data_IF_443398168356
#
_entry.id   IF_443398168356
#
_cell.length_a   1.000
_cell.length_b   1.000
_cell.length_c   1.000
_cell.angle_alpha   90.00
_cell.angle_beta   90.00
_cell.angle_gamma   90.00
#
_symmetry.space_group_name_H-M   'P 1'
#
loop_
_entity.id
_entity.type
_entity.pdbx_description
1 polymer ?
#
# COMPACT_ATOMS: atom_id res chain seq x y z
N UNK A 1 13.37 -11.88 -14.24
CA UNK A 1 12.11 -12.16 -13.28
C UNK A 1 10.96 -11.08 -13.04
N UNK A 2 9.67 -11.40 -13.47
CA UNK A 2 8.21 -11.23 -13.07
C UNK A 2 7.82 -10.81 -11.57
N UNK A 3 7.85 -9.69 -11.09
CA UNK A 3 7.53 -9.33 -9.87
C UNK A 3 5.52 -8.83 -9.96
N UNK A 4 5.08 -9.46 -9.34
CA UNK A 4 3.81 -9.72 -9.31
C UNK A 4 3.16 -9.13 -7.38
N UNK A 5 2.07 -8.88 -7.50
CA UNK A 5 1.58 -9.02 -6.09
C UNK A 5 1.93 -9.93 -4.92
N UNK A 6 1.62 -11.30 -6.16
CA UNK A 6 1.39 -12.41 -5.67
C UNK A 6 2.62 -13.35 -5.10
N UNK A 7 3.71 -12.94 -5.96
CA UNK A 7 5.07 -13.66 -5.69
C UNK A 7 5.83 -12.43 -4.66
N UNK A 8 5.28 -10.96 -4.57
CA UNK A 8 6.42 -10.28 -3.75
C UNK A 8 6.15 -10.54 -2.48
N UNK A 9 4.60 -10.26 -2.06
CA UNK A 9 3.83 -10.79 -1.03
C UNK A 9 3.75 -11.85 -0.17
N UNK A 10 3.35 -12.50 -1.32
CA UNK A 10 2.68 -14.00 -0.58
C UNK A 10 3.89 -15.32 -0.75
N UNK A 11 4.63 -15.10 -1.54
CA UNK A 11 6.29 -15.40 -1.42
C UNK A 11 7.09 -15.34 -0.83
N UNK A 12 7.85 -14.15 -1.41
CA UNK A 12 9.55 -13.74 -0.97
C UNK A 12 9.10 -12.60 0.32
N UNK A 13 8.15 -12.13 0.46
CA UNK A 13 8.29 -11.62 1.63
C UNK A 13 8.06 -12.21 2.96
N UNK A 14 6.81 -13.16 2.73
CA UNK A 14 6.21 -14.28 3.70
C UNK A 14 7.66 -14.55 3.87
N UNK A 15 8.37 -15.41 2.69
CA UNK A 15 9.40 -16.39 3.12
C UNK A 15 10.55 -15.50 4.04
N UNK A 16 10.60 -14.40 3.95
CA UNK A 16 12.12 -13.46 4.65
C UNK A 16 11.30 -13.45 6.28
N UNK A 17 10.45 -13.73 6.83
CA UNK A 17 10.02 -13.94 7.68
C UNK A 17 10.01 -11.66 8.33
N UNK A 18 9.70 -11.21 7.77
CA UNK A 18 9.79 -9.63 8.04
C UNK A 18 8.03 -9.87 8.87
N UNK A 19 8.10 -9.12 10.03
CA UNK A 19 7.08 -8.01 11.22
C UNK A 19 6.23 -7.43 10.33
N UNK A 20 6.79 -6.76 9.42
CA UNK A 20 6.63 -5.63 8.05
C UNK A 20 6.18 -6.14 6.81
N UNK A 21 5.42 -6.06 5.86
CA UNK A 21 5.19 -6.09 4.18
C UNK A 21 5.18 -5.23 3.77
N UNK A 22 5.32 -4.75 2.80
CA UNK A 22 4.95 -3.63 2.27
C UNK A 22 4.05 -3.96 0.80
N UNK A 23 3.35 -3.86 0.51
CA UNK A 23 2.84 -3.95 -0.79
C UNK A 23 3.44 -3.13 -2.06
N UNK A 24 3.19 -4.49 -2.80
CA UNK A 24 4.15 -3.57 -4.10
C UNK A 24 3.06 -2.71 -4.88
N UNK A 25 3.91 -1.79 -4.97
CA UNK A 25 2.81 -0.25 -5.73
C UNK A 25 4.36 -0.28 -7.35
N UNK A 26 3.55 1.00 -7.91
CA UNK A 26 3.89 1.09 -9.31
C UNK A 26 4.44 3.03 -8.81
N UNK A 27 5.44 3.05 -8.70
CA UNK A 27 6.45 4.45 -8.48
C UNK A 27 6.45 5.37 -9.77
N UNK A 28 6.04 6.03 -9.75
CA UNK A 28 6.37 6.96 -10.76
C UNK A 28 7.23 8.21 -10.44
N UNK A 29 8.52 8.22 -11.41
CA UNK A 29 9.40 9.96 -10.96
C UNK A 29 8.84 11.24 -10.23
N UNK A 30 9.04 11.85 -9.41
CA UNK A 30 8.27 12.47 -8.92
C UNK A 30 7.77 13.83 -9.86
N UNK A 31 8.75 14.03 -10.68
CA UNK A 31 8.55 15.22 -11.55
C UNK A 31 7.90 14.58 -13.06
N UNK A 32 7.08 13.51 -12.72
CA UNK A 32 5.78 12.87 -13.92
C UNK A 32 4.77 13.57 -13.53
N UNK A 33 4.10 14.46 -15.27
CA UNK A 33 2.66 15.16 -15.03
C UNK A 33 1.95 14.23 -15.73
N UNK A 34 0.51 14.48 -15.56
CA UNK A 34 -0.42 14.40 -15.98
C UNK A 34 -1.19 13.24 -15.77
N UNK A 35 -1.56 12.73 -16.76
CA UNK A 35 -2.36 11.27 -16.88
C UNK A 35 -1.44 10.11 -16.31
N UNK A 36 -0.13 9.90 -16.65
CA UNK A 36 0.32 8.78 -15.97
C UNK A 36 0.14 8.50 -14.93
N UNK A 37 0.53 9.52 -13.28
CA UNK A 37 0.44 9.66 -12.29
C UNK A 37 -0.69 8.97 -11.86
N UNK A 38 -2.19 9.29 -12.33
CA UNK A 38 -3.50 8.72 -12.04
C UNK A 38 -3.55 7.15 -12.61
N UNK A 39 -2.89 6.64 -13.71
CA UNK A 39 -3.18 5.32 -14.00
C UNK A 39 -2.11 4.88 -13.19
N UNK A 40 -0.92 5.20 -12.63
CA UNK A 40 0.07 4.75 -11.94
C UNK A 40 -0.63 4.39 -10.60
N UNK A 41 -1.50 5.23 -9.70
CA UNK A 41 -2.37 5.45 -8.90
C UNK A 41 -3.30 4.19 -8.71
N UNK A 42 -3.94 4.16 -9.79
CA UNK A 42 -5.25 3.27 -9.99
C UNK A 42 -4.68 1.79 -9.93
N UNK A 43 -3.25 1.75 -10.58
CA UNK A 43 -2.44 0.47 -11.31
C UNK A 43 -2.51 0.20 -9.22
N UNK A 44 -1.63 0.93 -8.56
CA UNK A 44 -1.28 0.75 -7.11
C UNK A 44 -2.12 0.15 -6.49
N UNK A 45 -3.80 0.76 -6.29
CA UNK A 45 -4.80 0.46 -5.84
C UNK A 45 -5.52 -0.49 -6.09
N UNK A 46 -5.17 -0.97 -7.41
CA UNK A 46 -5.58 -2.46 -8.10
C UNK A 46 -4.55 -3.96 -7.44
N UNK A 47 -3.48 -3.48 -7.12
CA UNK A 47 -2.55 -3.83 -6.43
C UNK A 47 -2.38 -4.61 -5.25
N UNK A 48 -2.49 -3.22 -4.28
CA UNK A 48 -3.29 -3.75 -3.37
C UNK A 48 -4.46 -4.85 -3.14
N UNK A 49 -5.28 -4.81 -4.02
CA UNK A 49 -6.33 -5.63 -3.92
C UNK A 49 -5.73 -6.94 -3.85
N UNK A 50 -4.67 -7.25 -4.48
CA UNK A 50 -3.90 -8.40 -5.39
C UNK A 50 -3.27 -8.89 -4.02
N UNK A 51 -2.02 -8.13 -3.30
CA UNK A 51 -1.55 -8.00 -2.55
C UNK A 51 -1.92 -8.46 -1.32
N UNK A 52 -3.67 -7.82 -0.55
CA UNK A 52 -4.60 -8.60 0.24
C UNK A 52 -4.66 -10.08 0.59
N UNK A 53 -5.21 -10.27 -0.66
CA UNK A 53 -5.39 -11.82 -1.30
C UNK A 53 -4.27 -12.61 -1.05
N UNK A 54 -3.48 -12.03 -1.30
CA UNK A 54 -2.11 -13.05 -1.22
C UNK A 54 -1.37 -13.20 0.29
N UNK A 55 -2.17 -11.72 1.09
CA UNK A 55 -1.28 -11.95 2.57
C UNK A 55 -2.09 -12.88 3.54
N UNK A 56 -3.63 -13.15 2.82
CA UNK A 56 -4.90 -13.98 3.68
C UNK A 56 -3.90 -15.16 4.66
N UNK A 57 -2.96 -15.54 4.02
CA UNK A 57 -2.35 -16.71 4.57
C UNK A 57 -1.16 -16.48 5.81
N UNK A 58 -0.54 -15.40 5.79
CA UNK A 58 -0.12 -14.67 6.50
C UNK A 58 -0.85 -13.64 7.78
N UNK A 59 -1.99 -13.12 7.99
CA UNK A 59 -2.82 -11.84 8.66
C UNK A 59 -1.93 -12.33 10.00
N UNK A 60 -1.81 -13.24 10.73
CA UNK A 60 -1.35 -13.88 11.91
C UNK A 60 0.05 -13.64 12.39
N UNK A 61 0.78 -13.53 11.23
CA UNK A 61 2.21 -13.47 11.67
C UNK A 61 3.06 -11.86 11.18
N UNK A 62 2.44 -11.46 9.91
CA UNK A 62 2.69 -10.21 9.44
C UNK A 62 1.96 -9.05 9.36
N UNK A 63 2.31 -7.95 8.88
CA UNK A 63 1.20 -7.17 9.09
C UNK A 63 1.45 -5.96 7.81
N UNK A 64 0.44 -6.31 6.85
CA UNK A 64 0.69 -5.58 5.41
C UNK A 64 0.34 -3.83 5.70
N UNK A 65 1.54 -3.89 4.89
CA UNK A 65 1.50 -2.15 5.19
C UNK A 65 1.22 -1.28 3.65
N UNK A 66 0.16 -0.87 3.57
CA UNK A 66 -0.27 0.07 2.24
C UNK A 66 0.15 1.33 1.74
N UNK A 67 0.84 1.74 0.43
CA UNK A 67 1.31 2.85 0.55
C UNK A 67 0.75 3.65 -0.49
N UNK A 68 0.51 5.06 0.25
CA UNK A 68 -0.51 6.28 -0.71
C UNK A 68 0.47 6.20 -1.33
N UNK A 69 -0.19 6.48 -2.95
CA UNK A 69 0.47 6.99 -4.21
C UNK A 69 -0.76 8.72 -4.38
N UNK A 70 0.49 9.10 -5.84
CA UNK A 70 -0.73 10.35 -6.09
C UNK A 70 0.86 11.46 -6.44
N UNK A 71 2.29 11.07 -6.24
CA UNK A 71 2.84 12.03 -6.89
C UNK A 71 3.05 13.74 -5.56
N UNK A 72 3.15 14.86 -6.49
CA UNK A 72 2.92 15.99 -6.10
C UNK A 72 1.14 16.39 -6.30
N UNK A 73 0.65 15.79 -6.65
CA UNK A 73 -1.31 16.51 -6.93
C UNK A 73 -1.87 15.92 -5.44
N UNK A 74 -2.31 16.67 -4.72
CA UNK A 74 -3.20 16.58 -3.44
C UNK A 74 -4.70 15.96 -3.44
N UNK A 75 -5.52 15.84 -5.12
CA UNK A 75 -6.73 15.43 -4.61
C UNK A 75 -6.42 14.01 -5.64
N UNK A 76 -5.31 13.85 -6.04
CA UNK A 76 -4.92 12.25 -6.13
C UNK A 76 -4.65 11.26 -5.23
N UNK A 77 -3.79 12.22 -4.19
CA UNK A 77 -3.72 11.45 -2.63
C UNK A 77 -5.03 11.72 -2.08
N UNK A 78 -5.86 12.15 -2.11
CA UNK A 78 -7.18 12.21 -1.24
C UNK A 78 -7.69 11.02 -1.95
N UNK A 79 -7.74 10.94 -3.45
CA UNK A 79 -8.43 10.01 -3.57
C UNK A 79 -7.85 8.10 -3.71
N UNK A 80 -6.66 8.21 -3.04
CA UNK A 80 -5.74 7.08 -3.06
C UNK A 80 -6.11 6.61 -1.03
N UNK A 81 -6.16 7.64 -0.12
CA UNK A 81 -6.13 7.64 0.35
C UNK A 81 -7.92 7.09 0.53
N UNK A 82 -8.99 7.79 0.28
CA UNK A 82 -10.33 7.11 0.06
C UNK A 82 -9.95 5.59 -0.13
N UNK A 83 -9.73 5.13 -1.41
CA UNK A 83 -9.56 3.95 -1.69
C UNK A 83 -8.75 2.62 -1.01
N UNK A 84 -7.90 2.85 0.45
CA UNK A 84 -7.33 2.62 1.12
C UNK A 84 -7.74 2.56 2.40
N UNK A 85 -8.54 3.29 3.13
CA UNK A 85 -9.68 3.74 3.77
C UNK A 85 -10.61 2.74 4.07
N UNK A 86 -11.52 2.18 2.24
CA UNK A 86 -12.25 1.34 2.59
C UNK A 86 -12.41 -0.15 3.06
N UNK A 87 -10.67 -0.44 2.90
CA UNK A 87 -9.60 -1.52 3.04
C UNK A 87 -8.87 -1.67 4.47
N UNK A 88 -9.14 -0.42 5.30
CA UNK A 88 -8.46 -0.18 6.53
C UNK A 88 -8.48 -1.40 7.78
N UNK A 89 -9.44 -2.49 6.92
CA UNK A 89 -9.91 -3.87 8.20
C UNK A 89 -8.87 -4.72 8.25
N UNK A 90 -8.03 -4.83 6.73
CA UNK A 90 -7.30 -5.78 6.46
C UNK A 90 -5.71 -4.93 6.05
N UNK A 91 -5.32 -3.67 6.11
CA UNK A 91 -4.48 -2.99 5.92
C UNK A 91 -3.76 -2.56 6.91
N UNK A 92 -2.63 -2.36 7.41
CA UNK A 92 -1.90 -1.12 7.99
C UNK A 92 -1.94 0.13 6.95
N UNK A 93 -1.89 1.02 7.52
CA UNK A 93 -1.79 2.20 6.79
C UNK A 93 0.05 2.60 6.43
N UNK A 94 0.83 2.94 5.58
CA UNK A 94 2.11 3.52 5.68
C UNK A 94 1.94 4.78 5.07
N UNK A 95 1.71 5.58 5.95
CA UNK A 95 2.00 7.43 5.00
C UNK A 95 3.42 7.48 4.92
N UNK A 96 3.52 7.34 3.31
CA UNK A 96 5.02 7.94 3.10
C UNK A 96 5.21 9.07 2.66
N UNK A 97 4.69 10.49 3.29
CA UNK A 97 4.47 11.72 3.77
C UNK A 97 4.17 11.82 5.05
N UNK A 98 5.62 12.23 6.10
CA UNK A 98 4.85 13.09 7.07
C UNK A 98 3.68 14.30 6.69
N UNK A 99 2.63 14.21 6.96
CA UNK A 99 2.21 15.53 7.52
C UNK A 99 0.32 15.00 8.48
N UNK A 100 0.43 15.41 9.50
CA UNK A 100 -0.59 15.82 10.31
C UNK A 100 -1.40 14.39 10.79
N UNK A 101 -2.77 14.47 11.60
CA UNK A 101 -3.28 13.87 12.30
C UNK A 101 -4.01 12.84 12.23
N UNK A 102 -4.00 11.97 11.01
CA UNK A 102 -4.71 10.85 10.86
C UNK A 102 -4.20 9.53 11.29
N UNK A 103 -2.92 9.52 12.14
CA UNK A 103 -2.13 8.61 12.78
C UNK A 103 -3.55 8.30 14.30
N UNK A 104 -4.27 8.85 14.38
CA UNK A 104 -5.33 8.92 15.74
C UNK A 104 -6.36 8.06 15.21
N UNK A 105 -6.66 7.48 13.96
CA UNK A 105 -7.65 6.84 13.35
C UNK A 105 -7.36 5.67 13.66
N UNK A 106 -6.29 4.60 13.46
CA UNK A 106 -5.91 3.46 14.07
C UNK A 106 -5.16 3.20 14.89
N UNK A 107 -5.79 1.95 15.42
CA UNK A 107 -4.89 1.35 16.45
C UNK A 107 -4.01 0.64 16.24
N UNK A 108 -2.37 1.26 16.46
CA UNK A 108 -1.52 0.63 16.43
C UNK A 108 -1.49 -0.37 17.35
N UNK A 109 -1.77 -1.42 16.34
CA UNK A 109 -1.76 -2.83 17.55
C UNK A 109 -0.27 -2.75 17.60
N UNK A 110 -0.14 -2.47 18.62
CA UNK A 110 1.68 -2.62 19.72
C UNK A 110 1.57 -4.15 19.98
N UNK A 111 2.15 -5.16 19.94
CA UNK A 111 2.38 -6.28 20.19
C UNK A 111 3.64 -5.86 21.03
#
# INVERSE_FOLDING_TARGET
>A
MMLTPEESVGRIQASIGSDIVMQLDHVLHVLTTGEAISDATRRSIRWLDRCIKAHESQLNKQNLFAITQGALDPELRKECIGEMIKRKDQVCFFFGHSTGPLLNLFPVQTM
#
